data_IF_910464201265
#
_entry.id   IF_910464201265
#
_cell.length_a   1.000
_cell.length_b   1.000
_cell.length_c   1.000
_cell.angle_alpha   90.00
_cell.angle_beta   90.00
_cell.angle_gamma   90.00
#
_symmetry.space_group_name_H-M   'P 1'
#
loop_
_entity.id
_entity.type
_entity.pdbx_description
1 polymer ?
#
# COMPACT_ATOMS: atom_id res chain seq x y z
N UNK A 1 -15.66 -9.55 -6.35
CA UNK A 1 -14.12 -9.47 -5.88
C UNK A 1 -14.27 -8.18 -5.13
N UNK A 2 -14.28 -7.98 -3.32
CA UNK A 2 -13.72 -7.12 -2.95
C UNK A 2 -12.42 -6.53 -3.22
N UNK A 3 -12.32 -5.51 -3.17
CA UNK A 3 -11.24 -4.83 -3.97
C UNK A 3 -10.15 -4.14 -2.62
N UNK A 4 -11.06 -4.36 -1.65
CA UNK A 4 -10.96 -3.54 -0.17
C UNK A 4 -9.75 -5.00 0.79
N UNK A 5 -9.01 -4.68 1.38
CA UNK A 5 -8.19 -5.62 2.58
C UNK A 5 -9.20 -5.07 3.64
N UNK A 6 -9.11 -6.40 4.08
CA UNK A 6 -9.46 -6.28 5.69
C UNK A 6 -8.45 -6.70 6.53
N UNK A 7 -8.57 -6.28 7.75
CA UNK A 7 -6.94 -6.86 8.98
C UNK A 7 -6.71 -8.27 8.96
N UNK A 8 -7.66 -8.92 9.08
CA UNK A 8 -7.81 -10.24 8.63
C UNK A 8 -6.88 -10.96 7.62
N UNK A 9 -6.64 -10.23 6.59
CA UNK A 9 -5.85 -10.90 5.24
C UNK A 9 -4.02 -10.10 6.19
N UNK A 10 -3.85 -9.19 7.18
CA UNK A 10 -3.14 -8.62 7.61
C UNK A 10 -2.27 -9.27 8.62
N UNK A 11 -2.91 -10.00 9.33
CA UNK A 11 -2.70 -10.13 10.61
C UNK A 11 -1.14 -11.19 10.88
N UNK A 12 -0.59 -11.58 9.94
CA UNK A 12 0.83 -11.69 10.06
C UNK A 12 1.36 -10.95 9.68
N UNK A 13 1.53 -9.19 9.67
CA UNK A 13 2.49 -8.54 9.17
C UNK A 13 3.46 -8.58 10.09
N UNK A 14 4.56 -8.09 10.16
CA UNK A 14 5.60 -8.15 11.28
C UNK A 14 6.18 -6.46 11.08
N UNK A 15 6.78 -6.08 10.04
CA UNK A 15 7.16 -4.70 9.49
C UNK A 15 6.51 -4.27 8.24
N UNK A 16 6.74 -2.91 8.34
CA UNK A 16 6.62 -2.24 6.73
C UNK A 16 8.20 -1.83 6.18
N UNK A 17 8.36 -2.15 4.78
CA UNK A 17 9.23 -1.90 4.35
C UNK A 17 9.27 -0.87 3.44
N UNK A 18 9.82 0.65 3.26
CA UNK A 18 9.20 2.09 2.14
C UNK A 18 10.62 1.40 1.67
N UNK A 19 10.85 1.43 0.28
CA UNK A 19 11.15 1.32 -0.88
C UNK A 19 12.19 3.43 -1.15
N UNK A 20 10.73 3.99 -0.65
CA UNK A 20 11.05 5.71 -1.07
C UNK A 20 10.32 6.06 0.10
N UNK A 21 10.51 8.14 0.11
CA UNK A 21 10.58 8.34 1.09
C UNK A 21 8.40 8.71 1.27
N UNK A 22 7.95 7.74 2.02
CA UNK A 22 6.44 7.94 2.08
C UNK A 22 5.67 9.59 2.37
N UNK A 23 6.67 10.08 3.05
CA UNK A 23 5.95 11.46 3.64
C UNK A 23 5.81 12.26 2.03
N UNK A 24 6.59 11.85 1.08
CA UNK A 24 6.41 12.42 -0.22
C UNK A 24 4.96 12.22 -1.40
N UNK A 25 4.43 11.34 -0.90
CA UNK A 25 3.19 10.50 -1.32
C UNK A 25 1.82 11.21 -1.29
N UNK A 26 0.90 11.28 -1.59
CA UNK A 26 -0.80 12.01 -1.55
C UNK A 26 -1.23 10.57 -0.86
N UNK A 27 -1.00 9.35 -1.42
CA UNK A 27 -1.52 8.11 -1.24
C UNK A 27 -0.32 7.07 -1.83
N UNK A 28 -0.86 5.67 -1.05
CA UNK A 28 -0.25 4.59 -2.02
C UNK A 28 -1.78 3.31 -2.54
N UNK A 29 -1.16 2.48 -3.24
CA UNK A 29 -2.26 1.33 -3.86
C UNK A 29 -1.64 0.49 -2.97
N UNK A 30 -2.69 -0.41 -2.61
CA UNK A 30 -1.93 -1.47 -1.67
C UNK A 30 -2.52 -2.94 -2.11
N UNK A 31 -1.52 -4.19 -2.48
CA UNK A 31 -2.44 -5.42 -2.67
C UNK A 31 -1.96 -6.32 -1.83
N UNK A 32 -2.19 -7.64 -1.95
CA UNK A 32 -1.77 -8.79 -1.64
C UNK A 32 -0.86 -9.90 -2.63
N UNK A 33 0.32 -9.76 -2.73
CA UNK A 33 0.91 -10.25 -4.15
C UNK A 33 1.53 -11.78 -3.21
N UNK A 34 1.50 -13.20 -3.70
CA UNK A 34 2.05 -14.23 -3.30
C UNK A 34 3.52 -13.91 -3.52
N UNK A 35 4.31 -14.98 -2.53
CA UNK A 35 5.74 -15.08 -3.22
C UNK A 35 6.09 -15.89 -2.24
N UNK A 36 7.01 -16.75 -2.55
CA UNK A 36 8.01 -17.42 -1.93
C UNK A 36 8.56 -17.19 -0.91
N UNK A 37 8.82 -15.83 -0.18
CA UNK A 37 9.82 -15.55 0.96
C UNK A 37 8.70 -14.93 1.57
N UNK A 38 9.18 -14.88 2.81
CA UNK A 38 8.28 -14.03 4.03
C UNK A 38 9.02 -12.96 4.21
N UNK A 39 9.96 -12.49 3.89
CA UNK A 39 11.16 -11.32 3.91
C UNK A 39 11.71 -10.90 2.46
N UNK A 40 12.44 -9.54 2.60
CA UNK A 40 13.05 -8.74 1.41
C UNK A 40 11.91 -8.37 0.35
N UNK A 41 12.45 -7.76 -0.53
CA UNK A 41 12.09 -7.36 -1.87
C UNK A 41 11.16 -8.31 -2.18
N UNK A 42 9.70 -8.30 -2.32
CA UNK A 42 9.29 -9.27 -3.10
C UNK A 42 9.84 -9.45 -4.93
N UNK A 43 9.51 -10.11 -5.49
CA UNK A 43 9.33 -10.04 -7.09
C UNK A 43 8.26 -9.56 -7.56
N UNK A 44 8.21 -8.39 -8.36
CA UNK A 44 7.20 -7.46 -9.08
C UNK A 44 7.23 -7.44 -9.92
N UNK A 45 6.17 -8.06 -10.84
CA UNK A 45 5.82 -7.93 -12.43
C UNK A 45 4.08 -7.13 -12.50
N UNK A 46 3.70 -6.28 -11.53
CA UNK A 46 2.38 -5.59 -11.59
C UNK A 46 3.17 -4.42 -12.60
N UNK A 47 2.15 -3.85 -13.24
CA UNK A 47 2.47 -2.34 -13.94
C UNK A 47 2.55 -1.35 -13.08
N UNK A 48 3.56 -0.32 -12.90
CA UNK A 48 3.55 0.64 -12.08
C UNK A 48 5.04 0.64 -11.43
N UNK A 49 4.76 0.96 -10.49
CA UNK A 49 6.18 1.02 -9.08
C UNK A 49 6.00 0.71 -7.73
N UNK A 50 6.55 -0.67 -7.15
CA UNK A 50 6.60 -0.64 -6.17
C UNK A 50 7.43 0.78 -5.50
N UNK A 51 6.55 1.04 -4.32
CA UNK A 51 6.88 1.76 -3.67
C UNK A 51 7.36 1.28 -1.56
N UNK A 52 6.61 0.44 -1.64
CA UNK A 52 7.01 -0.79 -0.22
C UNK A 52 6.17 -1.79 -0.47
N UNK A 53 6.61 -2.67 0.88
CA UNK A 53 5.79 -3.87 1.20
C UNK A 53 5.97 -4.20 2.60
N UNK A 54 5.18 -5.30 2.97
CA UNK A 54 5.20 -6.03 4.09
C UNK A 54 6.15 -7.21 4.30
N UNK A 55 7.01 -7.48 5.54
CA UNK A 55 7.18 -8.42 5.62
C UNK A 55 6.47 -9.41 6.79
N UNK A 56 6.61 -10.38 6.60
CA UNK A 56 5.70 -11.47 7.89
C UNK A 56 7.06 -11.65 8.86
N UNK A 57 6.17 -12.37 10.27
CA UNK A 57 6.51 -12.90 11.05
C UNK A 57 7.40 -14.25 10.56
N UNK A 58 8.29 -14.55 11.47
CA UNK A 58 9.07 -15.39 11.18
C UNK A 58 8.95 -16.86 11.21
N UNK A 59 7.48 -17.29 11.36
CA UNK A 59 6.89 -18.57 11.76
C UNK A 59 5.52 -18.41 11.08
N UNK A 60 5.03 -17.32 9.91
CA UNK A 60 4.04 -17.64 9.31
C UNK A 60 4.38 -18.57 8.21
N UNK A 61 3.43 -19.72 8.56
CA UNK A 61 3.08 -20.80 6.99
C UNK A 61 2.49 -19.94 6.20
N UNK A 62 3.48 -20.79 4.90
CA UNK A 62 2.67 -21.09 3.25
C UNK A 62 1.36 -21.33 3.29
N UNK A 63 0.76 -20.82 2.36
CA UNK A 63 -0.61 -21.67 2.07
C UNK A 63 -0.02 -22.86 1.88
N UNK A 64 -1.12 -23.61 2.29
CA UNK A 64 -0.22 -25.34 1.71
C UNK A 64 -0.61 -25.59 0.27
N UNK A 65 -1.78 -25.31 -0.20
CA UNK A 65 -1.43 -25.87 -1.66
C UNK A 65 -0.97 -25.24 -2.63
N UNK A 66 -0.44 -24.24 -2.22
CA UNK A 66 0.76 -23.13 -3.09
C UNK A 66 1.72 -23.77 -3.09
N UNK A 67 2.35 -23.14 -1.41
CA UNK A 67 3.53 -23.37 -1.15
C UNK A 67 4.16 -21.50 -0.90
N UNK A 68 3.35 -20.42 -1.32
CA UNK A 68 3.31 -19.17 -1.06
C UNK A 68 2.73 -18.53 -0.32
N UNK A 69 3.51 -17.11 0.24
CA UNK A 69 3.24 -16.63 1.20
C UNK A 69 2.23 -15.37 0.92
N UNK A 70 1.36 -15.09 1.46
CA UNK A 70 0.61 -13.72 0.74
C UNK A 70 1.46 -12.42 1.52
N UNK A 71 1.98 -11.58 0.80
CA UNK A 71 2.37 -10.72 1.64
C UNK A 71 1.51 -9.13 0.48
N UNK A 72 1.60 -7.56 1.65
CA UNK A 72 0.97 -6.63 1.11
C UNK A 72 2.22 -5.82 0.19
N UNK A 73 1.90 -5.28 -0.72
CA UNK A 73 2.48 -4.51 -1.72
C UNK A 73 1.94 -3.28 -1.59
N UNK A 74 2.62 -2.12 -1.39
CA UNK A 74 2.18 -0.71 -1.83
C UNK A 74 2.63 -0.63 -3.06
N UNK A 75 2.34 0.41 -3.76
CA UNK A 75 2.55 0.82 -5.48
C UNK A 75 1.82 2.12 -5.88
N UNK A 76 1.93 2.62 -6.82
CA UNK A 76 1.98 4.13 -7.83
C UNK A 76 1.87 3.19 -9.26
N UNK A 77 0.68 3.35 -9.78
CA UNK A 77 0.53 3.34 -11.38
C UNK A 77 0.76 4.59 -11.77
N UNK A 78 1.24 4.72 -13.21
CA UNK A 78 1.16 5.16 -14.27
C UNK A 78 0.47 7.06 -14.65
N UNK A 79 -0.84 6.62 -13.73
CA UNK A 79 -1.75 7.46 -14.09
C UNK A 79 -2.36 7.70 -12.51
N UNK A 80 -1.78 7.40 -11.77
CA UNK A 80 -1.98 8.22 -10.04
C UNK A 80 -1.26 9.26 -10.24
N UNK A 81 -2.62 10.20 -9.46
CA UNK A 81 -1.66 11.80 -8.79
C UNK A 81 -0.38 12.38 -9.18
N UNK A 82 0.33 10.86 -8.28
CA UNK A 82 1.84 11.41 -8.32
C UNK A 82 2.25 11.71 -9.57
N UNK A 83 1.98 11.26 -10.32
CA UNK A 83 2.35 11.24 -11.85
C UNK A 83 1.79 11.96 -12.53
N UNK A 84 0.12 11.90 -12.33
CA UNK A 84 -0.64 12.70 -12.85
C UNK A 84 -1.76 13.20 -12.18
N UNK A 85 -1.45 14.44 -11.99
CA UNK A 85 -2.40 15.18 -11.18
C UNK A 85 -3.16 15.72 -11.61
N UNK A 86 -3.47 16.26 -12.30
CA UNK A 86 -4.17 16.58 -13.31
C UNK A 86 -5.44 15.24 -13.75
N UNK A 87 -5.08 13.78 -14.03
CA UNK A 87 -5.59 12.63 -14.43
C UNK A 87 -6.50 12.43 -13.75
N UNK A 88 -6.97 11.03 -13.71
CA UNK A 88 -8.41 10.37 -13.04
C UNK A 88 -8.75 10.69 -12.10
N UNK A 89 -7.92 10.49 -11.03
CA UNK A 89 -7.45 10.70 -9.69
C UNK A 89 -7.13 12.09 -8.89
N UNK A 90 -7.52 13.13 -9.90
CA UNK A 90 -7.28 14.22 -9.27
C UNK A 90 -8.37 15.26 -8.26
N UNK A 91 -9.61 14.34 -8.23
CA UNK A 91 -10.71 14.56 -7.04
C UNK A 91 -10.37 13.13 -5.96
N UNK A 92 -10.00 12.60 -6.24
CA UNK A 92 -10.07 11.29 -4.83
C UNK A 92 -9.01 9.92 -5.50
N UNK A 93 -8.38 9.79 -4.22
CA UNK A 93 -7.78 8.65 -4.71
C UNK A 93 -8.45 7.09 -5.04
N UNK A 94 -7.76 6.47 -5.81
CA UNK A 94 -8.04 5.38 -5.78
C UNK A 94 -8.79 3.98 -4.60
N UNK A 95 -10.22 3.19 -4.84
CA UNK A 95 -10.68 2.70 -3.88
C UNK A 95 -10.06 2.18 -2.53
N UNK A 96 -8.67 1.20 -2.94
CA UNK A 96 -7.86 0.46 -2.42
C UNK A 96 -6.89 1.57 -2.23
N UNK A 97 -6.48 2.66 -2.30
CA UNK A 97 -5.37 3.50 -2.01
C UNK A 97 -5.76 4.11 -0.84
N UNK A 98 -4.78 4.04 0.52
CA UNK A 98 -4.51 4.09 1.92
C UNK A 98 -3.70 5.85 2.16
N UNK A 99 -3.60 6.44 3.02
CA UNK A 99 -2.70 7.72 3.51
C UNK A 99 -1.43 6.86 3.72
N UNK A 100 -0.53 6.67 2.91
CA UNK A 100 0.84 6.28 3.51
C UNK A 100 1.00 6.24 5.10
N UNK A 101 1.13 7.42 5.86
CA UNK A 101 1.48 8.21 7.38
C UNK A 101 -0.03 7.19 8.05
N UNK A 102 -0.69 6.88 7.78
CA UNK A 102 -1.63 5.97 8.67
C UNK A 102 -1.04 3.82 8.43
N UNK A 103 -0.22 3.92 8.00
CA UNK A 103 0.06 2.40 7.20
C UNK A 103 0.47 1.97 8.80
N UNK A 104 0.41 0.86 9.12
CA UNK A 104 1.35 -0.31 10.16
C UNK A 104 1.18 -1.42 10.11
N UNK A 105 1.70 -2.43 10.49
CA UNK A 105 1.68 -3.78 10.14
C UNK A 105 0.33 -4.16 10.79
N UNK A 106 -0.44 -5.02 10.29
CA UNK A 106 -1.36 -5.59 10.36
C UNK A 106 -3.02 -4.28 10.56
N UNK A 107 -2.41 -3.29 9.69
CA UNK A 107 -3.68 -2.14 9.81
C UNK A 107 -3.60 -2.14 8.23
N UNK A 108 -5.17 -1.92 7.53
CA UNK A 108 -5.04 -1.63 6.23
C UNK A 108 -4.70 -0.35 5.86
N UNK A 109 -4.70 0.59 6.99
CA UNK A 109 -4.95 2.49 6.70
C UNK A 109 -5.96 2.68 6.17
N UNK A 110 -5.76 4.24 6.42
CA UNK A 110 -7.15 5.33 6.34
C UNK A 110 -7.24 6.01 5.06
N UNK A 111 -8.10 6.40 4.49
CA UNK A 111 -8.15 7.41 3.69
C UNK A 111 -8.41 8.80 4.58
N UNK A 112 -7.27 9.60 4.86
CA UNK A 112 -7.14 10.87 4.76
C UNK A 112 -7.57 11.71 4.03
N UNK A 113 -7.72 13.33 4.32
CA UNK A 113 -7.93 14.37 3.65
C UNK A 113 -6.73 14.34 2.69
N UNK A 114 -5.09 13.82 3.03
CA UNK A 114 -4.11 13.89 2.36
C UNK A 114 -4.22 12.73 1.31
N UNK A 115 -4.90 11.86 1.64
CA UNK A 115 -5.07 10.80 0.37
C UNK A 115 -5.87 11.31 -0.77
N UNK A 116 -6.58 12.03 -0.01
CA UNK A 116 -8.47 11.63 -1.07
C UNK A 116 -7.89 13.35 -1.98
N UNK A 117 -7.43 13.83 -1.17
CA UNK A 117 -7.17 15.62 -1.77
C UNK A 117 -5.83 16.27 -1.98
N UNK A 118 -4.83 15.40 -1.54
CA UNK A 118 -3.20 15.71 -1.43
C UNK A 118 -2.51 16.27 -0.80
N UNK A 119 -1.08 16.73 -0.65
CA UNK A 119 -0.51 17.13 0.47
C UNK A 119 -0.77 18.64 1.09
N UNK A 120 -1.05 19.23 0.14
CA UNK A 120 -1.89 20.25 -0.47
C UNK A 120 -2.33 21.08 0.95
N UNK A 121 -3.71 19.66 1.01
CA UNK A 121 -5.19 20.17 1.72
C UNK A 121 -4.93 19.47 2.88
N UNK A 122 -4.02 18.94 3.47
CA UNK A 122 -3.47 19.16 5.12
C UNK A 122 -2.85 20.77 5.43
N UNK A 123 -2.20 21.30 4.81
CA UNK A 123 -1.96 22.56 4.94
C UNK A 123 -3.00 23.55 5.52
N UNK A 124 -4.27 23.71 4.42
CA UNK A 124 -5.14 24.30 5.07
C UNK A 124 -6.11 24.25 6.37
N UNK A 125 -5.78 22.78 7.13
CA UNK A 125 -6.59 23.03 8.25
C UNK A 125 -5.58 23.24 9.96
N UNK A 126 -4.62 23.90 9.27
CA UNK A 126 -3.83 25.19 10.47
C UNK A 126 -3.51 26.26 10.52
N UNK A 127 -4.75 26.99 10.87
CA UNK A 127 -4.99 28.42 11.18
C UNK A 127 -5.55 28.90 11.89
#
# INVERSE_FOLDING_TARGET
MSSLLNESDLHHENAVVWLENPDNLDYVRQALDKTTRRRGKPRYERDGRMVGYTELEPHTEADPDSGLHLRRVFFLLPHDRDADPDGPYHEGAPGEAVDPSTIEPKRVGDKTPRSQRGLAATSETGS
#
